data_IF_870322251234
#
_entry.id   IF_870322251234
#
_cell.length_a   1.000
_cell.length_b   1.000
_cell.length_c   1.000
_cell.angle_alpha   90.00
_cell.angle_beta   90.00
_cell.angle_gamma   90.00
#
_symmetry.space_group_name_H-M   'P 1'
#
loop_
_entity.id
_entity.type
_entity.pdbx_description
1 polymer ?
#
# COMPACT_ATOMS: atom_id res chain seq x y z
N UNK A 1 15.70 11.63 7.02
CA UNK A 1 14.11 11.08 6.56
C UNK A 1 13.12 11.90 5.51
N UNK A 2 13.16 13.24 6.10
CA UNK A 2 12.40 14.22 5.68
C UNK A 2 12.97 14.95 4.68
N UNK A 3 14.00 14.93 4.71
CA UNK A 3 14.58 16.05 3.44
C UNK A 3 14.78 15.17 2.33
N UNK A 4 14.35 13.55 2.17
CA UNK A 4 14.09 13.26 0.81
C UNK A 4 12.78 13.89 -0.10
N UNK A 5 12.05 14.31 0.78
CA UNK A 5 10.62 14.78 0.04
C UNK A 5 10.40 16.38 0.17
N UNK A 6 11.59 16.82 -0.08
CA UNK A 6 12.15 18.62 0.01
C UNK A 6 12.91 19.13 -1.51
N UNK A 7 12.50 19.50 -2.38
CA UNK A 7 12.78 20.11 -3.06
C UNK A 7 13.44 21.49 -2.48
N UNK A 8 14.80 21.81 -2.62
CA UNK A 8 15.41 22.94 -2.43
C UNK A 8 15.77 23.85 -3.62
N UNK A 9 15.05 24.90 -4.06
CA UNK A 9 15.59 25.80 -4.55
C UNK A 9 16.42 27.02 -4.23
N UNK A 10 17.11 26.87 -4.74
CA UNK A 10 18.34 28.58 -4.23
C UNK A 10 18.35 29.70 -4.76
N UNK A 11 17.68 31.00 -4.79
CA UNK A 11 17.35 32.00 -5.50
C UNK A 11 18.30 33.15 -4.74
N UNK A 12 19.27 33.71 -5.61
CA UNK A 12 20.01 34.92 -5.57
C UNK A 12 19.32 36.05 -5.81
N UNK A 13 18.90 36.63 -4.81
CA UNK A 13 18.25 38.17 -4.60
C UNK A 13 19.04 39.29 -4.13
N UNK A 14 19.48 40.11 -5.02
CA UNK A 14 20.31 41.57 -4.31
C UNK A 14 21.39 40.61 -3.51
N UNK A 15 22.12 39.96 -3.93
CA UNK A 15 23.05 39.45 -3.13
C UNK A 15 22.98 38.48 -1.82
N UNK A 16 21.95 38.57 -1.30
CA UNK A 16 20.92 37.50 -0.32
C UNK A 16 20.48 36.11 -0.95
N UNK A 17 20.60 35.48 -0.45
CA UNK A 17 20.79 33.65 -0.97
C UNK A 17 19.01 33.39 -0.13
N UNK A 18 18.34 33.52 -1.18
CA UNK A 18 16.91 32.72 -0.63
C UNK A 18 16.71 31.49 -0.96
N UNK A 19 16.69 30.90 0.37
CA UNK A 19 16.44 29.06 0.28
C UNK A 19 14.90 28.63 0.46
N UNK A 20 14.69 28.33 -0.89
CA UNK A 20 12.54 28.01 -1.04
C UNK A 20 12.61 26.61 -0.81
N UNK A 21 11.90 25.85 0.33
CA UNK A 21 11.80 24.54 0.47
C UNK A 21 10.46 24.25 -0.19
N UNK A 22 9.93 23.66 -0.85
CA UNK A 22 8.54 22.89 -1.70
C UNK A 22 8.73 21.20 -1.35
N UNK A 23 7.40 21.03 -1.02
CA UNK A 23 6.97 19.41 -0.93
C UNK A 23 7.36 18.87 -2.94
N UNK A 24 8.02 18.28 -2.77
CA UNK A 24 7.82 16.91 -4.10
C UNK A 24 6.71 15.98 -3.96
N UNK A 25 5.52 16.76 -5.12
CA UNK A 25 4.39 16.71 -5.56
C UNK A 25 4.60 15.19 -6.11
N UNK A 26 5.34 14.91 -6.95
CA UNK A 26 5.45 13.97 -7.64
C UNK A 26 5.88 13.16 -7.06
N UNK A 27 6.71 12.73 -5.70
CA UNK A 27 7.01 11.89 -5.05
C UNK A 27 5.81 11.39 -3.96
N UNK A 28 5.03 12.51 -4.05
CA UNK A 28 4.10 12.40 -3.07
C UNK A 28 3.02 11.69 -3.63
N UNK A 29 2.87 11.52 -5.02
CA UNK A 29 1.96 10.78 -6.22
C UNK A 29 2.17 9.51 -6.36
N UNK A 30 3.39 9.49 -6.65
CA UNK A 30 3.87 8.12 -7.05
C UNK A 30 3.97 6.92 -5.36
N UNK A 31 4.28 7.21 -4.37
CA UNK A 31 4.07 7.31 -2.92
C UNK A 31 2.78 6.49 -2.52
N UNK A 32 1.53 7.46 -2.87
CA UNK A 32 0.51 7.12 -2.80
C UNK A 32 -0.08 5.79 -3.34
N UNK A 33 0.45 6.36 -4.69
CA UNK A 33 -0.15 5.20 -5.56
C UNK A 33 0.54 4.06 -5.85
N UNK A 34 1.82 3.61 -5.64
CA UNK A 34 2.34 2.54 -4.32
C UNK A 34 1.71 1.93 -3.54
N UNK A 35 0.95 2.96 -2.33
CA UNK A 35 0.56 2.57 -1.13
C UNK A 35 -0.65 1.97 -1.76
N UNK A 36 -1.66 2.44 -2.69
CA UNK A 36 -3.12 1.80 -2.64
C UNK A 36 -3.11 0.98 -3.36
N UNK A 37 -1.88 0.68 -4.57
CA UNK A 37 -1.73 -0.57 -5.20
C UNK A 37 -1.36 -2.00 -4.00
N UNK A 38 -0.73 -1.19 -3.45
CA UNK A 38 -0.09 -2.37 -1.93
C UNK A 38 -1.00 -2.78 -1.27
N UNK A 39 -2.26 -1.68 -0.84
CA UNK A 39 -3.20 -2.33 0.03
C UNK A 39 -4.37 -3.27 -1.06
N UNK A 40 -4.28 -2.93 -2.38
CA UNK A 40 -5.03 -3.91 -3.04
C UNK A 40 -4.60 -5.50 -3.17
N UNK A 41 -3.83 -5.30 -3.31
CA UNK A 41 -2.36 -6.47 -3.49
C UNK A 41 -2.80 -7.48 -1.92
N UNK A 42 -2.48 -6.98 -0.94
CA UNK A 42 -2.80 -6.95 0.38
C UNK A 42 -4.64 -7.76 0.29
N UNK A 43 -5.32 -7.24 0.05
CA UNK A 43 -6.93 -7.96 0.42
C UNK A 43 -6.84 -8.62 -0.46
N UNK A 44 -5.97 -9.25 -1.79
CA UNK A 44 -6.80 -9.66 -2.61
C UNK A 44 -7.42 -11.39 -2.79
N UNK A 45 -7.00 -12.12 -1.56
CA UNK A 45 -7.62 -13.16 -1.24
C UNK A 45 -8.72 -12.69 -0.53
N UNK A 46 -9.25 -12.16 0.07
CA UNK A 46 -10.26 -11.43 0.21
C UNK A 46 -10.84 -11.13 -0.71
N UNK A 47 -10.45 -10.24 -1.37
CA UNK A 47 -11.65 -9.91 -2.78
C UNK A 47 -11.61 -11.58 -3.66
N UNK A 48 -10.67 -12.64 -3.89
CA UNK A 48 -11.04 -13.67 -4.45
C UNK A 48 -12.10 -14.29 -3.73
N UNK A 49 -12.02 -14.46 -2.34
CA UNK A 49 -12.73 -15.66 -1.73
C UNK A 49 -14.65 -14.32 -2.04
N UNK A 50 -14.73 -13.19 -1.85
CA UNK A 50 -15.64 -12.34 -1.77
C UNK A 50 -16.23 -12.60 -3.06
N UNK A 51 -15.53 -12.65 -4.66
CA UNK A 51 -16.16 -13.02 -5.84
C UNK A 51 -16.39 -13.84 -6.16
N UNK A 52 -16.04 -15.04 -5.17
CA UNK A 52 -16.71 -16.71 -5.40
C UNK A 52 -17.94 -17.17 -4.67
N UNK A 53 -18.30 -15.99 -3.94
CA UNK A 53 -19.14 -16.40 -2.99
C UNK A 53 -18.68 -16.97 -1.34
N UNK A 54 -17.82 -17.06 -1.05
CA UNK A 54 -17.16 -18.32 -0.16
C UNK A 54 -17.89 -18.00 1.41
N UNK A 55 -18.12 -19.13 1.69
CA UNK A 55 -18.96 -19.14 3.09
C UNK A 55 -18.18 -18.43 4.13
N UNK A 56 -16.69 -19.41 4.05
CA UNK A 56 -15.65 -18.45 4.91
C UNK A 56 -15.13 -17.27 4.90
N UNK A 57 -15.64 -16.21 3.78
CA UNK A 57 -15.04 -15.19 3.26
C UNK A 57 -14.66 -14.29 4.86
N UNK A 58 -15.81 -14.34 5.84
CA UNK A 58 -15.10 -13.63 7.18
C UNK A 58 -14.08 -14.30 7.51
N UNK A 59 -13.77 -15.46 7.54
CA UNK A 59 -12.72 -16.07 8.68
C UNK A 59 -11.41 -15.80 7.39
N UNK A 60 -11.80 -15.90 6.15
CA UNK A 60 -10.42 -15.31 5.25
C UNK A 60 -10.11 -13.86 5.19
N UNK A 61 -11.23 -12.89 5.50
CA UNK A 61 -10.70 -11.62 5.96
C UNK A 61 -9.99 -11.66 7.18
N UNK A 62 -10.15 -12.54 8.36
CA UNK A 62 -9.55 -12.23 9.70
C UNK A 62 -8.11 -12.91 9.69
N UNK A 63 -8.07 -13.99 9.05
CA UNK A 63 -6.25 -14.55 8.78
C UNK A 63 -5.71 -13.36 7.97
N UNK A 64 -6.21 -12.95 6.46
CA UNK A 64 -5.46 -11.73 5.67
C UNK A 64 -5.44 -10.24 6.61
N UNK A 65 -5.84 -10.34 7.57
CA UNK A 65 -5.66 -9.15 8.50
C UNK A 65 -4.37 -9.65 9.61
N UNK A 66 -4.96 -10.47 10.21
CA UNK A 66 -4.07 -10.70 11.56
C UNK A 66 -2.44 -11.41 10.97
N UNK A 67 -2.59 -11.95 10.03
CA UNK A 67 -1.47 -12.82 9.17
C UNK A 67 -0.94 -12.64 7.80
N UNK A 68 -1.53 -11.60 7.80
CA UNK A 68 -1.56 -10.99 5.80
C UNK A 68 -0.26 -10.22 5.65
N UNK A 69 0.45 -9.80 6.80
CA UNK A 69 1.78 -9.07 6.89
C UNK A 69 3.16 -10.17 7.09
N UNK A 70 2.73 -11.55 7.02
CA UNK A 70 3.32 -12.86 6.58
C UNK A 70 3.55 -13.30 5.78
N UNK A 71 4.31 -13.64 4.54
CA UNK A 71 4.13 -14.25 3.37
C UNK A 71 3.21 -15.71 3.64
N UNK A 72 3.40 -16.46 5.18
CA UNK A 72 2.72 -17.54 4.89
C UNK A 72 1.38 -17.49 5.43
N UNK A 73 0.99 -16.64 6.10
CA UNK A 73 -0.64 -16.43 6.04
C UNK A 73 -1.29 -15.54 4.92
N UNK A 74 -0.36 -15.10 3.93
CA UNK A 74 -0.66 -14.82 2.66
C UNK A 74 -1.56 -15.48 1.94
N UNK A 75 -0.21 -16.60 1.82
CA UNK A 75 -0.24 -18.17 1.34
C UNK A 75 -1.61 -18.99 1.15
N UNK A 76 -1.53 -18.66 2.84
CA UNK A 76 -3.07 -19.97 3.50
C UNK A 76 -3.91 -19.08 3.50
N UNK A 77 -4.25 -17.89 3.33
CA UNK A 77 -5.33 -17.00 2.68
C UNK A 77 -5.61 -17.18 1.85
N UNK A 78 -4.88 -17.57 0.22
CA UNK A 78 -5.03 -17.57 -0.89
C UNK A 78 -5.33 -18.52 -1.31
N UNK A 79 -4.58 -19.68 -0.69
CA UNK A 79 -5.26 -21.58 -0.44
C UNK A 79 -6.82 -21.49 -0.05
N UNK A 80 -6.94 -20.72 1.09
CA UNK A 80 -8.32 -21.07 1.39
C UNK A 80 -9.13 -20.24 0.37
N UNK A 81 -8.91 -18.97 -0.34
CA UNK A 81 -10.01 -18.42 -1.24
C UNK A 81 -10.18 -19.19 -2.55
N UNK A 82 -8.93 -20.20 -2.57
CA UNK A 82 -9.15 -21.48 -4.02
C UNK A 82 -10.06 -22.39 -3.35
N UNK A 83 -10.05 -22.68 -2.24
CA UNK A 83 -10.25 -23.88 -1.73
C UNK A 83 -12.25 -24.69 -2.21
N UNK A 84 -12.78 -24.92 -3.06
CA UNK A 84 -13.66 -25.38 -2.89
C UNK A 84 -14.47 -26.10 -1.88
N UNK A 85 -15.35 -25.08 -0.79
CA UNK A 85 -16.33 -26.03 0.33
C UNK A 85 -17.43 -26.12 -0.43
N UNK A 86 -17.74 -27.04 -1.15
CA UNK A 86 -19.07 -27.70 -1.33
C UNK A 86 -20.24 -27.36 -0.46
#
# INVERSE_FOLDING_TARGET
MFDFFRRENVTIVDGVEIVSRSIDFGFLAIFAFSFMVGIFIYFLPTFIAVMRNHKDKLLIFIINISFGWSVLGWIVALGISFMKKD
#
